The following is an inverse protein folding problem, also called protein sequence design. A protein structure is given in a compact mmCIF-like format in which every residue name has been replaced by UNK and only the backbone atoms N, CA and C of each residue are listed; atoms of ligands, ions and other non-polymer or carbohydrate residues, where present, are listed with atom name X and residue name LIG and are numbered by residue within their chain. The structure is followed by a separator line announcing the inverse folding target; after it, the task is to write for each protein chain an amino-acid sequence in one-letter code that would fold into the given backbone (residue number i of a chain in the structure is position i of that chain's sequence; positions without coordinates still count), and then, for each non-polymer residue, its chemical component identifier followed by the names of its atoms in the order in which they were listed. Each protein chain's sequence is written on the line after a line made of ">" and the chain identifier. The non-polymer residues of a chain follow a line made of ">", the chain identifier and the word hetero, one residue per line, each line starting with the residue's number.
data_IF_890471169274
#
_entry.id   IF_890471169274
#
_cell.length_a   1.000
_cell.length_b   1.000
_cell.length_c   1.000
_cell.angle_alpha   90.00
_cell.angle_beta   90.00
_cell.angle_gamma   90.00
#
_symmetry.space_group_name_H-M   'P 1'
#
loop_
_entity.id
_entity.type
_entity.pdbx_description
1 polymer ?
#
# COMPACT_ATOMS: atom_id res chain seq x y z
N UNK A 1 -1.04 -11.43 0.02
CA UNK A 1 -2.15 -11.78 0.01
C UNK A 1 -2.98 -12.36 -1.06
N UNK A 2 -4.17 -13.30 -0.99
CA UNK A 2 -4.71 -13.74 -2.15
C UNK A 2 -6.04 -12.80 -1.47
N UNK A 3 -7.33 -13.36 -2.80
CA UNK A 3 -8.30 -12.62 -2.17
C UNK A 3 -9.16 -13.21 -1.10
N UNK A 4 -9.04 -14.37 -1.13
CA UNK A 4 -9.90 -15.34 0.25
C UNK A 4 -9.54 -14.74 1.68
N UNK A 5 -8.32 -14.91 2.04
CA UNK A 5 -7.75 -13.91 3.30
C UNK A 5 -7.93 -12.69 3.27
N UNK A 6 -8.18 -11.83 2.39
CA UNK A 6 -8.39 -10.47 2.41
C UNK A 6 -9.79 -10.66 2.77
N UNK A 7 -10.55 -11.65 2.05
CA UNK A 7 -12.08 -11.10 2.51
C UNK A 7 -12.26 -11.91 4.00
N UNK A 8 -11.61 -13.19 4.69
CA UNK A 8 -11.78 -13.69 5.21
C UNK A 8 -11.40 -12.24 6.02
N UNK A 9 -10.12 -11.66 6.64
CA UNK A 9 -9.57 -10.98 7.31
C UNK A 9 -10.34 -9.29 7.90
N UNK A 10 -11.31 -9.05 6.62
CA UNK A 10 -11.91 -8.28 6.49
C UNK A 10 -13.38 -8.13 7.18
N UNK A 11 -14.03 -9.83 6.89
CA UNK A 11 -15.23 -10.21 7.50
C UNK A 11 -15.17 -10.13 8.97
N UNK A 12 -13.86 -10.33 10.01
CA UNK A 12 -14.16 -10.11 11.29
C UNK A 12 -14.49 -8.75 11.77
N UNK A 13 -14.64 -7.74 10.72
CA UNK A 13 -15.07 -6.19 11.11
C UNK A 13 -16.72 -5.73 10.34
N UNK A 14 -17.40 -7.09 9.97
CA UNK A 14 -18.62 -7.05 9.48
C UNK A 14 -19.05 -7.72 8.10
N UNK A 15 -20.30 -7.49 7.84
CA UNK A 15 -20.19 -8.23 6.34
C UNK A 15 -19.98 -7.26 5.32
N UNK A 16 -18.65 -8.07 4.79
CA UNK A 16 -18.45 -7.65 3.10
C UNK A 16 -18.98 -8.05 2.35
N UNK A 17 -19.62 -7.51 1.31
CA UNK A 17 -20.46 -7.57 0.02
C UNK A 17 -19.68 -7.75 -1.36
N UNK A 18 -18.27 -7.29 -1.02
CA UNK A 18 -17.52 -7.30 -2.37
C UNK A 18 -15.87 -6.98 -1.89
N UNK A 19 -14.79 -7.21 -2.46
CA UNK A 19 -13.78 -7.62 -2.49
C UNK A 19 -13.15 -7.90 -3.55
N UNK A 20 -11.80 -7.24 -3.46
CA UNK A 20 -10.71 -7.30 -5.03
C UNK A 20 -9.49 -7.14 -4.91
N UNK A 21 -8.57 -7.29 -5.68
CA UNK A 21 -6.91 -7.02 -5.53
C UNK A 21 -6.54 -6.68 -6.61
N UNK A 22 -6.48 -5.06 -6.52
CA UNK A 22 -5.19 -5.24 -7.91
C UNK A 22 -4.29 -5.17 -8.09
N UNK A 23 -4.36 -5.75 -9.68
CA UNK A 23 -3.21 -6.73 -10.05
C UNK A 23 -3.16 -5.91 -11.58
N UNK A 24 -1.83 -5.84 -11.85
CA UNK A 24 -1.09 -5.28 -12.76
C UNK A 24 -1.65 -6.30 -13.74
N UNK A 25 -2.06 -5.22 -15.33
CA UNK A 25 -2.31 -5.87 -16.44
C UNK A 25 -1.48 -7.14 -17.17
N UNK A 26 -1.94 -7.82 -17.59
CA UNK A 26 -1.49 -9.37 -18.21
C UNK A 26 0.06 -8.89 -19.04
N UNK A 27 -0.20 -8.04 -19.28
CA UNK A 27 0.84 -7.80 -20.17
C UNK A 27 2.13 -7.40 -19.58
N UNK A 28 1.84 -6.58 -18.16
CA UNK A 28 3.31 -6.37 -17.72
C UNK A 28 3.68 -6.85 -16.24
N UNK A 29 3.02 -8.15 -16.32
CA UNK A 29 3.45 -9.38 -15.51
C UNK A 29 2.69 -9.57 -14.35
N UNK A 30 1.09 -9.12 -14.49
CA UNK A 30 0.19 -9.59 -13.69
C UNK A 30 0.02 -9.51 -12.21
N UNK A 31 1.19 -8.91 -11.65
CA UNK A 31 1.90 -8.84 -10.15
C UNK A 31 0.48 -8.05 -9.35
N UNK A 32 0.45 -8.15 -8.14
CA UNK A 32 -0.81 -7.38 -7.40
C UNK A 32 0.60 -6.01 -6.98
N UNK A 33 -0.83 -4.72 -6.92
CA UNK A 33 -0.23 -3.85 -7.00
C UNK A 33 -0.15 -3.22 -5.07
N UNK A 34 -0.46 -4.16 -4.74
CA UNK A 34 -0.33 -4.21 -3.01
C UNK A 34 -1.78 -3.37 -2.92
N UNK A 35 -2.55 -3.10 -3.24
CA UNK A 35 -4.11 -2.27 -3.92
C UNK A 35 -4.93 -3.66 -3.14
N UNK A 36 -6.01 -2.96 -2.50
CA UNK A 36 -7.20 -3.81 -2.36
C UNK A 36 -8.48 -2.88 -1.71
N UNK A 37 -9.48 -3.16 -2.87
CA UNK A 37 -10.98 -2.69 -2.34
C UNK A 37 -11.88 -3.39 -1.12
N UNK A 38 -12.43 -3.32 -0.27
CA UNK A 38 -13.67 -3.97 0.51
C UNK A 38 -14.63 -2.95 0.03
N UNK A 39 -15.53 -3.64 0.24
CA UNK A 39 -17.13 -3.27 0.33
C UNK A 39 -17.42 -3.27 1.13
N UNK A 40 -17.92 -2.88 2.32
CA UNK A 40 -18.87 -3.44 3.36
C UNK A 40 -20.71 -2.99 2.98
N UNK A 41 -20.99 -3.96 3.55
CA UNK A 41 -22.63 -3.76 3.14
C UNK A 41 -23.35 -2.81 4.21
N UNK A 42 -22.64 -1.74 5.16
CA UNK A 42 -23.15 -0.58 5.83
C UNK A 42 -22.04 0.68 5.71
N UNK A 43 -22.13 1.72 5.68
CA UNK A 43 -21.35 2.55 5.41
C UNK A 43 -20.56 3.08 6.66
N UNK A 44 -21.46 2.73 7.87
CA UNK A 44 -21.28 3.03 9.14
C UNK A 44 -19.61 1.98 9.41
N UNK A 45 -20.11 0.57 8.81
CA UNK A 45 -19.39 -0.40 9.40
C UNK A 45 -17.89 0.21 8.44
N UNK A 46 -17.58 0.22 7.20
CA UNK A 46 -16.16 1.40 6.61
C UNK A 46 -16.11 1.98 7.36
N UNK A 47 -16.66 3.34 7.76
CA UNK A 47 -16.33 4.21 8.06
C UNK A 47 -15.28 3.98 10.02
N UNK A 48 -16.09 3.08 10.67
CA UNK A 48 -15.46 2.49 11.89
C UNK A 48 -14.41 1.68 11.55
N UNK A 49 -14.40 0.88 10.92
CA UNK A 49 -13.30 0.07 10.20
C UNK A 49 -12.08 0.43 9.48
N UNK A 50 -12.09 2.15 8.81
CA UNK A 50 -10.84 2.93 8.54
C UNK A 50 -10.22 3.81 9.62
N UNK A 51 -11.76 4.19 10.85
CA UNK A 51 -10.88 4.59 11.85
C UNK A 51 -9.93 3.97 12.91
N UNK A 52 -10.25 2.35 12.86
CA UNK A 52 -9.95 1.43 13.57
C UNK A 52 -8.37 1.14 13.00
N UNK A 53 -8.83 0.49 11.89
CA UNK A 53 -7.17 0.60 11.42
C UNK A 53 -6.50 2.20 10.93
N UNK A 54 -7.04 3.08 11.04
CA UNK A 54 -5.52 3.99 11.05
C UNK A 54 -5.67 4.40 12.02
N UNK A 55 -5.56 4.12 13.26
CA UNK A 55 -5.61 3.69 14.77
C UNK A 55 -4.30 2.84 15.51
N UNK A 56 -4.36 1.68 14.73
CA UNK A 56 -4.01 0.45 15.16
C UNK A 56 -2.94 -0.47 13.56
N UNK A 57 -2.10 -0.88 14.44
CA UNK A 57 -1.43 -1.98 13.51
C UNK A 57 -2.11 -3.46 13.02
N UNK A 58 -3.31 -3.33 11.95
CA UNK A 58 -3.51 -4.71 11.16
C UNK A 58 -2.48 -5.06 10.38
N UNK A 59 -2.05 -6.19 10.79
CA UNK A 59 -1.37 -6.89 10.01
C UNK A 59 -1.90 -8.10 9.21
N UNK A 60 -1.61 -8.25 8.09
CA UNK A 60 -2.15 -9.50 6.65
C UNK A 60 -0.64 -10.34 6.77
N UNK A 61 -1.23 -11.41 7.79
CA UNK A 61 -0.39 -12.74 7.24
C UNK A 61 1.14 -12.38 8.53
N UNK A 62 2.23 -13.05 7.65
CA UNK A 62 3.84 -12.90 8.33
C UNK A 62 4.10 -11.34 8.21
N UNK A 63 3.54 -10.68 7.45
CA UNK A 63 4.50 -9.30 6.91
C UNK A 63 4.30 -8.33 8.21
N UNK A 64 5.53 -7.74 8.60
CA UNK A 64 5.10 -6.55 9.63
C UNK A 64 4.38 -5.12 9.05
N UNK A 65 4.22 -5.14 8.12
CA UNK A 65 3.87 -3.73 7.55
C UNK A 65 1.95 -4.08 7.08
N UNK A 66 1.62 -2.91 7.93
CA UNK A 66 -0.13 -2.61 8.75
C UNK A 66 -0.56 -2.25 7.53
N UNK A 67 -1.75 -2.71 7.20
CA UNK A 67 -2.57 -2.21 6.10
C UNK A 67 -2.75 -0.91 6.73
N UNK A 68 -2.26 0.04 5.20
CA UNK A 68 -3.21 1.68 5.19
C UNK A 68 -3.98 1.20 4.84
N UNK A 69 -5.69 1.86 4.95
CA UNK A 69 -6.78 2.17 5.10
C UNK A 69 -7.00 3.59 4.45
N UNK A 70 -7.89 4.07 3.51
CA UNK A 70 -8.41 4.91 3.00
C UNK A 70 -9.37 4.84 2.36
N UNK A 71 -10.66 5.96 2.43
CA UNK A 71 -11.84 5.98 1.55
C UNK A 71 -11.76 5.66 0.14
N UNK A 72 -12.03 4.85 -0.49
CA UNK A 72 -11.68 4.69 -2.18
C UNK A 72 -12.53 5.80 -2.28
N UNK A 73 -11.82 7.50 -2.73
CA UNK A 73 -12.14 8.32 -3.58
C UNK A 73 -12.91 7.92 -5.05
N UNK A 74 -13.85 8.51 -5.04
CA UNK A 74 -14.47 8.54 -6.62
C UNK A 74 -13.68 9.73 -7.09
N UNK A 75 -12.46 8.86 -8.11
CA UNK A 75 -11.51 9.50 -9.21
C UNK A 75 -12.38 10.99 -10.15
N UNK A 76 -13.26 11.48 -9.37
CA UNK A 76 -13.80 13.32 -9.89
C UNK A 76 -12.54 13.87 -9.64
N UNK A 77 -11.43 13.77 -9.89
CA UNK A 77 -10.34 14.82 -10.44
C UNK A 77 -11.18 16.08 -10.69
N UNK A 78 -10.92 17.19 -9.69
CA UNK A 78 -11.18 18.17 -10.22
C UNK A 78 -11.08 18.48 -11.92
N UNK A 79 -12.60 18.56 -12.26
CA UNK A 79 -12.69 18.99 -13.51
C UNK A 79 -12.28 20.37 -13.96
N UNK A 80 -11.83 20.86 -13.49
CA UNK A 80 -11.34 22.58 -13.59
C UNK A 80 -9.63 22.87 -13.56
N UNK A 81 -8.86 21.82 -13.80
CA UNK A 81 -7.34 21.99 -14.45
C UNK A 81 -7.35 21.72 -15.82
N UNK A 82 -7.04 23.08 -16.24
CA UNK A 82 -6.88 23.15 -17.93
C UNK A 82 -8.35 23.58 -18.70
N UNK A 83 -9.56 24.10 -17.27
CA UNK A 83 -10.57 24.40 -18.30
C UNK A 83 -10.02 26.16 -18.98
N UNK A 84 -10.32 26.43 -19.82
CA UNK A 84 -9.96 27.80 -20.94
C UNK A 84 -10.94 28.80 -19.75
N UNK A 85 -9.64 29.15 -19.60
CA UNK A 85 -9.88 31.06 -19.23
C UNK A 85 -10.83 32.00 -20.15
N UNK A 86 -10.86 31.57 -21.14
CA UNK A 86 -11.96 32.23 -22.45
C UNK A 86 -13.04 31.85 -22.05
N UNK A 87 -14.20 33.26 -22.36
CA UNK A 87 -15.43 32.42 -22.95
C UNK A 87 -15.78 31.73 -23.93
N UNK A 88 -16.78 30.48 -23.12
CA UNK A 88 -17.32 29.16 -23.94
C UNK A 88 -18.22 30.03 -24.79
N UNK A 89 -18.05 31.07 -25.38
CA UNK A 89 -18.88 31.41 -26.73
C UNK A 89 -18.05 31.31 -28.25
N UNK A 90 -17.05 31.01 -28.22
CA UNK A 90 -16.12 30.68 -29.16
C UNK A 90 -16.26 28.95 -29.14
N UNK A 91 -16.79 28.65 -30.76
CA UNK A 91 -16.32 27.40 -30.98
C UNK A 91 -14.87 26.50 -30.50
N UNK A 92 -15.09 25.58 -29.78
CA UNK A 92 -13.72 24.80 -29.75
C UNK A 92 -13.07 24.83 -30.88
N UNK A 93 -11.81 25.26 -31.18
CA UNK A 93 -10.91 24.22 -32.65
C UNK A 93 -10.63 22.88 -32.18
N UNK A 94 -10.60 22.14 -33.60
CA UNK A 94 -10.22 20.77 -33.33
C UNK A 94 -9.38 20.55 -33.05
N UNK A 95 -8.77 19.21 -32.61
CA UNK A 95 -7.47 18.72 -32.31
C UNK A 95 -6.27 19.00 -33.33
N UNK A 96 -5.54 19.59 -32.83
CA UNK A 96 -4.26 20.52 -33.64
C UNK A 96 -3.09 20.77 -32.60
N UNK A 97 -2.06 20.91 -33.49
CA UNK A 97 -0.83 21.08 -32.78
C UNK A 97 -0.50 22.53 -32.83
N UNK A 98 -0.62 22.85 -31.84
CA UNK A 98 -0.02 24.95 -31.68
C UNK A 98 1.21 25.00 -32.17
N UNK A 99 1.00 25.90 -32.99
CA UNK A 99 2.13 26.47 -34.29
C UNK A 99 3.23 27.60 -33.34
N UNK A 100 4.27 27.24 -33.62
CA UNK A 100 5.55 28.01 -32.94
C UNK A 100 5.28 29.80 -32.98
N UNK A 101 5.18 30.19 -32.25
CA UNK A 101 5.15 31.83 -31.56
C UNK A 101 3.91 32.40 -31.52
N UNK A 102 3.39 30.87 -31.71
CA UNK A 102 1.60 31.53 -30.83
C UNK A 102 1.75 31.37 -29.38
N UNK A 103 0.63 32.35 -29.26
CA UNK A 103 0.28 32.18 -27.72
C UNK A 103 -0.32 31.14 -26.87
N UNK A 104 -0.76 30.05 -27.39
CA UNK A 104 -1.22 28.78 -27.14
C UNK A 104 0.21 27.67 -27.07
N UNK A 105 0.95 28.00 -28.11
CA UNK A 105 1.94 27.26 -27.94
C UNK A 105 3.10 27.40 -26.87
N UNK A 106 2.78 29.14 -26.49
CA UNK A 106 3.91 29.25 -25.12
C UNK A 106 3.12 28.35 -24.28
N UNK A 107 2.06 28.58 -23.52
CA UNK A 107 1.03 27.99 -22.67
C UNK A 107 1.05 26.55 -22.54
N UNK A 108 1.06 26.19 -24.15
CA UNK A 108 1.24 24.57 -23.78
C UNK A 108 2.68 24.33 -23.11
N UNK A 109 3.73 24.62 -23.60
CA UNK A 109 5.15 24.31 -23.28
C UNK A 109 5.09 24.80 -21.88
N UNK A 110 4.87 25.99 -21.33
CA UNK A 110 4.68 25.89 -20.01
C UNK A 110 4.29 24.86 -19.20
N UNK A 111 3.04 24.70 -19.74
CA UNK A 111 2.11 22.97 -18.67
C UNK A 111 2.97 22.32 -19.00
N UNK A 112 3.42 21.69 -20.00
CA UNK A 112 4.12 20.74 -20.74
C UNK A 112 5.59 20.25 -19.67
N UNK A 113 6.31 21.61 -19.38
CA UNK A 113 7.50 21.72 -18.76
C UNK A 113 7.43 21.36 -16.90
N UNK A 114 6.23 22.03 -16.81
CA UNK A 114 5.11 22.36 -15.59
C UNK A 114 5.03 20.27 -15.36
N UNK A 115 4.67 20.21 -15.55
CA UNK A 115 4.33 18.40 -15.69
C UNK A 115 5.57 17.47 -15.60
N UNK A 116 6.01 17.70 -17.07
CA UNK A 116 8.03 16.86 -16.52
C UNK A 116 8.40 17.42 -15.00
N UNK A 117 8.25 18.65 -14.75
CA UNK A 117 9.15 19.00 -13.32
C UNK A 117 7.98 18.39 -12.31
N UNK A 118 6.90 18.13 -12.41
CA UNK A 118 6.68 17.27 -10.90
C UNK A 118 6.77 15.99 -11.18
N UNK A 119 6.88 15.25 -12.32
CA UNK A 119 6.76 14.25 -12.59
C UNK A 119 8.45 13.85 -12.01
N UNK A 120 9.19 14.63 -12.49
CA UNK A 120 11.00 14.31 -11.98
C UNK A 120 10.88 14.58 -10.43
N UNK A 121 10.29 15.38 -9.45
CA UNK A 121 9.68 15.43 -8.57
C UNK A 121 9.18 13.89 -7.68
N UNK A 122 8.08 13.65 -8.25
CA UNK A 122 7.35 12.52 -7.32
C UNK A 122 8.25 11.58 -7.99
N UNK A 123 9.23 11.19 -9.17
CA UNK A 123 10.60 9.93 -8.72
C UNK A 123 11.43 10.19 -8.32
N UNK A 124 11.69 11.27 -7.74
CA UNK A 124 12.80 11.64 -6.98
C UNK A 124 12.40 11.09 -5.65
N UNK A 125 11.14 11.35 -5.37
CA UNK A 125 10.59 11.04 -3.68
C UNK A 125 10.24 10.04 -3.62
N UNK A 126 9.63 9.14 -4.72
CA UNK A 126 9.61 7.68 -4.99
C UNK A 126 10.77 7.09 -4.81
N UNK A 127 11.99 7.54 -5.28
CA UNK A 127 14.07 6.71 -5.28
C UNK A 127 13.89 6.68 -3.76
N UNK A 128 13.59 8.16 -2.82
CA UNK A 128 14.01 8.43 -1.58
C UNK A 128 13.29 7.09 -0.51
N UNK A 129 11.87 7.35 -0.60
CA UNK A 129 10.53 6.14 0.08
C UNK A 129 11.06 4.91 -0.01
N UNK A 130 11.64 4.32 -1.31
CA UNK A 130 11.85 3.52 -1.69
C UNK A 130 13.69 2.99 -1.10
N UNK A 131 14.41 3.79 -0.98
CA UNK A 131 16.05 3.35 -0.06
C UNK A 131 15.41 3.38 1.40
N UNK A 132 14.40 4.35 2.00
CA UNK A 132 13.94 4.51 3.69
C UNK A 132 13.38 3.37 3.80
N UNK A 133 12.63 3.02 2.91
CA UNK A 133 12.20 1.53 3.12
C UNK A 133 13.39 -0.03 3.04
N UNK A 134 14.03 0.37 2.50
CA UNK A 134 14.97 -1.01 2.24
C UNK A 134 15.89 -1.52 3.16
N UNK A 135 16.54 0.45 3.52
CA UNK A 135 17.08 0.71 4.97
C UNK A 135 16.43 -0.38 6.35
N UNK A 136 15.16 0.11 6.59
CA UNK A 136 14.41 -0.70 7.10
C UNK A 136 14.06 -1.77 7.25
N UNK A 137 13.73 -2.35 6.28
CA UNK A 137 13.95 -4.25 5.82
C UNK A 137 15.16 -4.72 6.32
N UNK A 138 16.11 -3.78 5.83
CA UNK A 138 17.41 -4.55 6.52
C UNK A 138 17.71 -5.07 7.60
N UNK A 139 17.30 -3.26 8.76
CA UNK A 139 17.36 -3.48 10.11
C UNK A 139 16.75 -4.62 10.60
N UNK A 140 15.12 -5.13 9.99
CA UNK A 140 14.26 -5.67 10.33
C UNK A 140 14.83 -6.94 10.49
N UNK A 141 15.37 -7.25 9.08
CA UNK A 141 16.35 -8.51 8.97
C UNK A 141 17.08 -8.90 9.84
N UNK A 142 18.36 -8.25 10.10
CA UNK A 142 19.25 -8.15 11.21
C UNK A 142 18.86 -8.97 12.66
N UNK A 143 17.78 -7.50 12.92
CA UNK A 143 17.39 -7.95 14.03
C UNK A 143 16.87 -9.14 14.78
N UNK A 144 15.87 -9.58 13.20
CA UNK A 144 15.36 -10.98 13.24
C UNK A 144 16.52 -12.02 13.30
N UNK A 145 17.35 -12.12 12.50
CA UNK A 145 18.31 -13.66 12.67
C UNK A 145 19.44 -13.33 14.28
N UNK A 146 19.59 -11.98 14.68
CA UNK A 146 20.02 -12.09 15.82
C UNK A 146 19.56 -12.88 16.64
N UNK A 147 17.90 -12.48 16.59
CA UNK A 147 16.72 -13.29 17.73
C UNK A 147 16.72 -14.89 17.58
N UNK A 148 16.95 -15.47 16.35
CA UNK A 148 17.17 -16.78 16.10
C UNK A 148 18.12 -17.28 16.19
N UNK A 149 19.25 -16.84 16.02
CA UNK A 149 20.84 -17.00 16.70
C UNK A 149 20.22 -17.34 17.88
N UNK A 150 20.23 -16.31 19.04
CA UNK A 150 19.78 -16.42 20.70
C UNK A 150 19.22 -17.71 20.63
N UNK A 151 18.27 -17.94 20.17
CA UNK A 151 16.86 -18.94 20.00
C UNK A 151 17.82 -20.56 19.99
N UNK A 152 18.36 -20.09 18.62
CA UNK A 152 19.77 -21.37 18.36
C UNK A 152 20.60 -22.18 19.71
N UNK A 153 20.87 -20.63 19.91
CA UNK A 153 22.08 -21.24 21.15
C UNK A 153 21.74 -21.80 22.41
N UNK A 154 20.27 -20.98 22.81
CA UNK A 154 19.54 -21.63 24.14
C UNK A 154 18.92 -23.21 24.05
N UNK A 155 18.75 -23.37 22.57
CA UNK A 155 17.77 -24.95 22.21
C UNK A 155 19.09 -25.90 22.39
N UNK A 156 20.36 -25.66 21.73
CA UNK A 156 21.83 -26.37 22.38
C UNK A 156 22.07 -26.41 23.82
N UNK A 157 21.58 -25.56 24.29
CA UNK A 157 21.75 -25.34 25.57
C UNK A 157 21.07 -25.49 26.61
N UNK A 158 20.16 -26.30 26.15
CA UNK A 158 18.65 -27.20 26.91
C UNK A 158 19.43 -28.47 26.79
N UNK A 159 19.58 -29.39 28.19
CA UNK A 159 20.55 -30.82 28.60
C UNK A 159 18.65 -31.47 28.11
N UNK A 160 19.61 -32.21 27.15
CA UNK A 160 18.77 -33.56 26.92
C UNK A 160 18.60 -34.67 28.14
N UNK A 161 17.72 -34.07 28.91
CA UNK A 161 17.68 -35.05 30.22
C UNK A 161 16.06 -34.96 30.44
N UNK A 162 15.49 -35.61 29.31
CA UNK A 162 14.18 -36.36 29.75
C UNK A 162 14.10 -37.71 30.20
N UNK A 163 14.03 -38.01 31.67
CA UNK A 163 13.77 -38.44 32.25
C UNK A 163 12.93 -38.30 33.47
N UNK A 164 11.72 -38.75 33.31
CA UNK A 164 10.50 -38.29 33.76
C UNK A 164 10.44 -36.67 34.85
N UNK A 165 9.62 -36.24 34.14
CA UNK A 165 8.98 -35.00 34.97
C UNK A 165 7.58 -34.70 34.30
N UNK A 166 6.34 -35.10 34.58
CA UNK A 166 5.35 -34.68 34.03
C UNK A 166 4.47 -33.55 33.80
N UNK A 167 4.96 -32.31 33.08
CA UNK A 167 4.77 -31.18 32.79
C UNK A 167 3.71 -30.64 32.15
N UNK A 168 2.73 -30.26 32.53
CA UNK A 168 1.30 -29.97 31.30
C UNK A 168 1.55 -28.68 30.46
N UNK A 169 0.66 -28.84 29.33
CA UNK A 169 1.20 -27.86 28.09
C UNK A 169 0.93 -26.05 28.62
N UNK A 170 1.92 -25.55 28.96
CA UNK A 170 2.07 -23.92 28.78
C UNK A 170 3.48 -23.05 29.22
N UNK A 171 4.55 -24.21 28.53
CA UNK A 171 5.32 -23.23 29.19
C UNK A 171 6.53 -23.06 27.91
N UNK A 172 6.28 -23.60 26.91
CA UNK A 172 6.99 -23.39 25.46
C UNK A 172 7.71 -21.68 25.43
N UNK A 173 8.62 -21.23 26.06
CA UNK A 173 8.94 -19.66 25.25
C UNK A 173 8.96 -19.51 23.74
N UNK A 174 8.35 -19.21 23.52
CA UNK A 174 7.42 -18.84 22.29
C UNK A 174 8.82 -17.73 21.52
N UNK A 175 8.98 -18.85 20.09
CA UNK A 175 9.34 -18.39 18.78
C UNK A 175 9.11 -17.33 18.72
N UNK A 176 10.52 -16.42 18.18
CA UNK A 176 10.37 -14.86 17.21
C UNK A 176 9.31 -15.33 16.28
N UNK A 177 8.40 -14.17 16.45
CA UNK A 177 7.15 -14.19 15.47
C UNK A 177 7.96 -13.01 14.35
N UNK A 178 7.13 -13.05 13.35
CA UNK A 178 7.62 -11.76 12.18
C UNK A 178 5.84 -10.89 12.14
#
# INVERSE_FOLDING_TARGET
>A
VNHEMLQQSFHQFGSVVHCWIEKDPAELGGGSRCRAFVEYSKRTTAAKVQQLLSQNLFLLGSSPRPVRVEFALDDAVDDNEGQPVVDRSQPEPPPHFAQPGSLEFDFALKWRELSLAHKAEEDRLAELHRQEREVLRLEQRALYEAELAKWKTLDSRAPTNIQGLDLGPEAGAKRPRY
#
